data_IF_618248544963
#
_entry.id   IF_618248544963
#
_cell.length_a   1.000
_cell.length_b   1.000
_cell.length_c   1.000
_cell.angle_alpha   90.00
_cell.angle_beta   90.00
_cell.angle_gamma   90.00
#
_symmetry.space_group_name_H-M   'P 1'
#
loop_
_entity.id
_entity.type
_entity.pdbx_description
1 polymer ?
#
# COMPACT_ATOMS: atom_id res chain seq x y z
N UNK A 1 -9.36 -43.28 61.82
CA UNK A 1 -8.76 -43.50 60.85
C UNK A 1 -8.76 -41.89 60.02
N UNK A 2 -8.70 -40.75 60.51
CA UNK A 2 -9.00 -39.54 59.51
C UNK A 2 -7.40 -39.55 58.76
N UNK A 3 -7.78 -39.94 57.32
CA UNK A 3 -7.08 -39.27 56.41
C UNK A 3 -6.90 -38.01 56.63
N UNK A 4 -6.37 -37.34 56.63
CA UNK A 4 -5.81 -35.30 56.58
C UNK A 4 -5.42 -35.77 55.19
N UNK A 5 -5.83 -35.16 54.11
CA UNK A 5 -5.07 -34.70 52.72
C UNK A 5 -4.60 -34.12 53.43
N UNK A 6 -2.57 -33.99 52.88
CA UNK A 6 -1.80 -33.16 53.14
C UNK A 6 -2.05 -32.39 51.72
N UNK A 7 -2.00 -31.35 51.35
CA UNK A 7 -2.34 -30.26 50.64
C UNK A 7 -0.81 -29.93 50.87
N UNK A 8 0.40 -29.73 49.85
CA UNK A 8 1.83 -29.35 50.21
C UNK A 8 1.64 -28.17 50.19
N UNK A 9 1.95 -27.58 51.29
CA UNK A 9 1.29 -25.83 51.36
C UNK A 9 2.21 -24.82 50.58
N UNK A 10 3.65 -25.15 49.96
CA UNK A 10 4.40 -24.63 48.26
C UNK A 10 3.54 -24.18 47.48
N UNK A 11 3.11 -25.38 47.17
CA UNK A 11 1.70 -25.32 46.15
C UNK A 11 0.79 -24.48 45.89
N UNK A 12 -0.07 -24.78 47.31
CA UNK A 12 -0.70 -23.06 47.37
C UNK A 12 -0.22 -21.99 47.62
N UNK A 13 0.78 -21.58 47.81
CA UNK A 13 1.35 -20.31 48.18
C UNK A 13 1.72 -19.59 46.58
N UNK A 14 2.69 -20.96 45.29
CA UNK A 14 2.77 -20.24 44.62
C UNK A 14 1.17 -20.15 43.49
N UNK A 15 0.36 -20.76 43.78
CA UNK A 15 -0.85 -20.52 43.23
C UNK A 15 -1.57 -19.46 43.47
N UNK A 16 -1.23 -18.72 44.94
CA UNK A 16 -1.57 -17.41 45.32
C UNK A 16 -1.09 -16.65 45.17
N UNK A 17 0.03 -16.95 45.00
CA UNK A 17 0.92 -15.21 43.96
C UNK A 17 1.11 -15.28 42.81
N UNK A 18 0.64 -16.30 42.01
CA UNK A 18 0.44 -16.10 40.57
C UNK A 18 -0.01 -15.42 40.13
N UNK A 19 0.16 -13.93 39.08
CA UNK A 19 -0.74 -13.08 38.49
C UNK A 19 -1.59 -13.70 37.53
N UNK A 20 -2.45 -13.46 37.47
CA UNK A 20 -3.59 -13.76 36.08
C UNK A 20 -2.72 -13.08 34.60
N UNK A 21 -2.71 -14.43 34.07
CA UNK A 21 -2.11 -14.40 32.71
C UNK A 21 -3.14 -14.57 31.31
N UNK A 22 -2.97 -13.65 30.22
CA UNK A 22 -3.78 -13.70 29.37
C UNK A 22 -3.31 -14.85 28.45
N UNK A 23 -4.09 -15.94 28.17
CA UNK A 23 -4.24 -17.18 27.86
C UNK A 23 -4.60 -17.21 26.32
N UNK A 24 -5.84 -16.11 25.67
CA UNK A 24 -6.18 -16.13 24.41
C UNK A 24 -6.63 -15.22 24.46
N UNK A 25 -6.27 -14.18 23.05
CA UNK A 25 -7.58 -13.14 22.70
C UNK A 25 -8.35 -13.73 21.52
N UNK A 26 -9.85 -12.83 21.00
CA UNK A 26 -10.11 -12.86 20.16
C UNK A 26 -10.99 -11.48 20.22
N UNK A 27 -10.72 -10.77 18.39
CA UNK A 27 -9.91 -11.12 17.93
C UNK A 27 -8.34 -11.26 18.10
N UNK A 28 -7.91 -12.52 17.44
CA UNK A 28 -6.32 -13.01 17.87
C UNK A 28 -5.45 -11.94 17.20
N UNK A 29 -4.20 -11.56 17.82
CA UNK A 29 -3.02 -10.41 17.74
C UNK A 29 -2.78 -10.76 16.21
N UNK A 30 -2.77 -9.68 16.07
CA UNK A 30 -2.26 -9.77 13.67
C UNK A 30 -3.42 -9.99 13.64
N UNK A 31 -4.84 -10.50 13.60
CA UNK A 31 -5.95 -10.88 12.92
C UNK A 31 -6.50 -9.99 11.93
N UNK A 32 -7.14 -10.50 10.73
CA UNK A 32 -8.03 -9.32 10.00
C UNK A 32 -9.17 -9.69 10.35
N UNK A 33 -10.19 -9.25 10.34
CA UNK A 33 -11.25 -9.75 10.68
C UNK A 33 -12.61 -9.00 9.63
N UNK A 34 -13.53 -9.75 9.25
CA UNK A 34 -14.69 -8.87 8.15
C UNK A 34 -15.02 -7.80 8.91
N UNK A 35 -15.72 -7.94 10.22
CA UNK A 35 -16.72 -7.07 10.56
C UNK A 35 -15.72 -6.55 12.21
N UNK A 36 -16.97 -5.50 12.77
CA UNK A 36 -16.63 -5.26 13.98
C UNK A 36 -17.19 -6.51 15.11
N UNK A 37 -16.54 -6.67 15.87
CA UNK A 37 -17.27 -7.60 16.72
C UNK A 37 -16.76 -7.04 18.46
N UNK A 38 -17.15 -8.03 19.19
CA UNK A 38 -16.52 -7.74 20.69
C UNK A 38 -15.33 -8.58 20.97
N UNK A 39 -14.28 -7.57 21.80
CA UNK A 39 -12.97 -8.00 22.44
C UNK A 39 -12.67 -9.29 23.52
N UNK A 40 -12.91 -10.24 22.86
CA UNK A 40 -12.75 -11.54 23.86
C UNK A 40 -11.41 -11.80 24.86
N UNK A 41 -11.15 -11.82 25.89
CA UNK A 41 -9.50 -11.97 26.38
C UNK A 41 -10.25 -13.07 27.59
N UNK A 42 -9.11 -14.35 27.58
CA UNK A 42 -9.38 -15.28 28.68
C UNK A 42 -8.09 -15.58 29.26
N UNK A 43 -8.23 -15.30 30.89
CA UNK A 43 -7.43 -15.13 31.79
C UNK A 43 -6.74 -17.03 32.15
N UNK A 44 -5.56 -17.12 32.51
CA UNK A 44 -5.28 -18.59 33.20
C UNK A 44 -6.26 -18.38 34.84
N UNK A 45 -7.05 -17.64 35.56
CA UNK A 45 -7.44 -17.61 36.46
C UNK A 45 -8.58 -16.93 36.38
N UNK A 46 -9.46 -17.24 37.73
CA UNK A 46 -11.17 -15.76 37.89
C UNK A 46 -10.51 -14.44 37.69
N UNK A 47 -10.99 -13.41 37.27
CA UNK A 47 -10.62 -12.03 37.65
C UNK A 47 -11.68 -11.12 37.71
N UNK A 48 -10.89 -9.62 38.48
CA UNK A 48 -12.01 -8.53 38.93
C UNK A 48 -11.21 -7.71 37.86
N UNK A 49 -12.44 -6.43 37.82
CA UNK A 49 -11.84 -5.04 36.45
C UNK A 49 -11.32 -4.01 37.92
N UNK A 50 -9.97 -3.57 37.09
CA UNK A 50 -9.53 -2.21 37.99
C UNK A 50 -9.48 -1.04 36.68
N UNK A 51 -10.99 -0.37 36.73
CA UNK A 51 -11.26 0.47 35.44
C UNK A 51 -10.01 1.69 35.16
N UNK A 52 -8.86 1.68 35.21
CA UNK A 52 -7.84 2.53 34.74
C UNK A 52 -7.10 2.32 33.83
N UNK A 53 -6.97 1.33 33.49
CA UNK A 53 -6.15 0.46 32.85
C UNK A 53 -6.36 -0.11 31.61
N UNK A 54 -7.02 0.41 30.86
CA UNK A 54 -7.38 -0.57 29.70
C UNK A 54 -8.09 0.03 28.83
N UNK A 55 -7.06 -0.05 27.52
CA UNK A 55 -7.61 1.27 26.65
C UNK A 55 -7.88 0.41 25.17
N UNK A 56 -8.55 0.85 24.34
CA UNK A 56 -8.64 0.41 22.97
C UNK A 56 -8.08 1.70 22.41
N UNK A 57 -7.48 1.77 21.47
CA UNK A 57 -7.32 2.44 20.21
C UNK A 57 -7.15 2.70 18.51
N UNK A 58 -7.36 3.27 18.15
CA UNK A 58 -7.10 3.22 16.66
C UNK A 58 -5.62 3.69 16.14
N UNK A 59 -5.37 3.66 14.95
CA UNK A 59 -4.29 4.04 14.28
C UNK A 59 -3.52 5.23 14.15
N UNK A 60 -4.71 6.00 14.70
CA UNK A 60 -4.23 7.15 14.57
C UNK A 60 -4.02 8.17 16.22
N UNK A 61 -3.89 6.83 17.19
CA UNK A 61 -4.28 6.86 18.68
C UNK A 61 -5.54 7.18 19.57
N UNK A 62 -6.36 7.45 18.92
CA UNK A 62 -7.72 8.00 19.34
C UNK A 62 -8.31 6.70 19.96
N UNK A 63 -8.79 6.79 21.32
CA UNK A 63 -9.36 6.29 22.07
C UNK A 63 -10.44 5.80 21.57
N UNK A 64 -11.00 4.53 21.99
CA UNK A 64 -12.24 3.97 21.93
C UNK A 64 -13.06 3.80 22.67
N UNK A 65 -14.09 4.05 22.95
CA UNK A 65 -14.77 3.71 24.65
C UNK A 65 -15.47 2.16 24.37
N UNK A 66 -15.54 1.74 25.31
CA UNK A 66 -15.89 0.20 25.40
C UNK A 66 -16.30 0.22 26.43
N UNK A 67 -17.90 -0.65 26.72
CA UNK A 67 -18.32 -1.23 27.82
C UNK A 67 -17.73 -2.75 28.10
N UNK A 68 -17.18 -2.70 28.96
CA UNK A 68 -16.15 -3.83 29.35
C UNK A 68 -17.19 -4.79 30.80
N UNK A 69 -16.86 -5.86 30.87
CA UNK A 69 -17.69 -7.10 31.65
C UNK A 69 -16.52 -7.71 31.82
N UNK A 70 -16.85 -8.73 33.10
CA UNK A 70 -15.96 -9.87 33.59
C UNK A 70 -16.94 -10.99 33.74
N UNK A 71 -17.03 -11.59 33.38
CA UNK A 71 -17.68 -13.43 33.71
C UNK A 71 -16.37 -14.43 33.85
N UNK A 72 -15.92 -14.57 35.04
CA UNK A 72 -15.11 -15.68 35.75
C UNK A 72 -13.64 -15.50 35.06
N UNK A 73 -12.77 -15.63 34.08
CA UNK A 73 -11.92 -15.64 33.27
C UNK A 73 -11.34 -14.99 32.39
N UNK A 74 -12.64 -14.27 31.87
CA UNK A 74 -12.93 -13.85 30.84
C UNK A 74 -13.19 -12.09 31.04
N UNK A 75 -12.44 -11.35 30.26
CA UNK A 75 -12.60 -10.08 29.88
C UNK A 75 -13.15 -9.85 28.68
N UNK A 76 -14.38 -9.19 28.62
CA UNK A 76 -14.99 -8.74 27.29
C UNK A 76 -15.08 -6.90 26.93
N UNK A 77 -14.46 -6.56 25.87
CA UNK A 77 -14.69 -5.39 25.67
C UNK A 77 -15.65 -5.05 24.50
N UNK A 78 -16.56 -4.95 25.06
CA UNK A 78 -17.88 -4.11 23.74
C UNK A 78 -17.64 -3.07 23.30
N UNK A 79 -17.20 -2.68 22.13
CA UNK A 79 -17.54 -1.03 21.56
C UNK A 79 -18.28 -0.50 21.56
N UNK A 80 -18.85 0.17 22.34
CA UNK A 80 -19.73 1.70 22.34
C UNK A 80 -20.85 1.89 20.83
N UNK A 81 -19.38 1.96 20.08
CA UNK A 81 -20.04 1.84 18.41
C UNK A 81 -19.55 0.87 17.55
N UNK A 82 -20.10 0.80 16.44
CA UNK A 82 -19.40 0.01 15.30
C UNK A 82 -18.15 0.87 15.04
N UNK A 83 -16.71 -0.48 15.37
CA UNK A 83 -15.61 -0.39 14.63
C UNK A 83 -15.82 0.12 13.02
N UNK A 84 -15.32 0.98 12.48
CA UNK A 84 -15.02 1.10 11.32
C UNK A 84 -13.35 0.25 10.77
N UNK A 85 -13.33 0.12 9.39
CA UNK A 85 -12.14 -0.30 8.89
C UNK A 85 -10.88 0.35 9.12
N UNK A 86 -9.98 -0.47 9.47
CA UNK A 86 -8.44 0.50 10.16
C UNK A 86 -8.27 -1.06 11.21
N UNK A 87 -6.83 -0.71 11.35
CA UNK A 87 -5.90 -1.54 12.58
C UNK A 87 -6.35 -0.56 14.61
N UNK A 88 -6.54 -1.55 14.68
CA UNK A 88 -6.72 -1.08 16.22
C UNK A 88 -5.90 -2.38 17.29
N UNK A 89 -6.00 -0.93 18.55
CA UNK A 89 -4.61 -1.71 19.36
C UNK A 89 -5.40 -1.76 20.58
N UNK A 90 -5.33 -3.20 21.68
CA UNK A 90 -5.32 -3.13 23.03
C UNK A 90 -4.20 -3.39 23.66
N UNK A 91 -4.24 -1.92 24.55
CA UNK A 91 -3.60 -2.63 25.97
C UNK A 91 -4.02 -2.84 27.17
N UNK A 92 -4.04 -3.67 27.70
CA UNK A 92 -4.05 -3.61 29.62
C UNK A 92 -2.47 -3.09 30.31
N UNK A 93 -2.75 -2.07 30.98
CA UNK A 93 -1.63 -1.73 31.67
C UNK A 93 -1.62 -3.11 33.23
N UNK A 94 -0.39 -2.56 33.50
CA UNK A 94 -0.06 -3.49 35.16
C UNK A 94 -1.57 -3.29 35.70
N UNK A 95 -1.87 -4.76 36.43
CA UNK A 95 -3.11 -4.99 37.42
C UNK A 95 -4.05 -4.03 36.67
N UNK A 96 -4.43 -3.78 35.55
CA UNK A 96 -5.86 -3.56 34.95
C UNK A 96 -6.80 -4.52 35.38
N UNK A 97 -6.68 -6.25 35.60
CA UNK A 97 -7.51 -6.88 36.25
C UNK A 97 -6.66 -7.43 37.28
N UNK A 98 -7.42 -7.81 38.56
CA UNK A 98 -6.82 -8.69 39.92
C UNK A 98 -7.28 -9.96 39.81
N UNK A 99 -6.75 -10.77 40.26
CA UNK A 99 -7.52 -12.12 40.90
C UNK A 99 -8.19 -12.00 42.43
N UNK A 100 -8.61 -12.57 43.04
CA UNK A 100 -9.30 -12.60 44.57
C UNK A 100 -8.17 -12.07 45.08
N UNK A 101 -7.41 -12.66 45.18
CA UNK A 101 -5.91 -12.51 46.07
C UNK A 101 -5.12 -10.53 46.16
N UNK A 102 -5.60 -9.98 44.89
CA UNK A 102 -4.90 -9.01 44.16
C UNK A 102 -4.16 -9.01 44.00
N UNK A 103 -3.56 -10.30 42.99
CA UNK A 103 -2.45 -10.23 42.71
C UNK A 103 -2.74 -9.21 40.86
N UNK A 104 -2.44 -8.43 40.48
CA UNK A 104 -2.30 -8.26 39.13
C UNK A 104 -1.93 -8.45 38.04
N UNK A 105 -2.16 -8.26 36.68
CA UNK A 105 -1.68 -8.95 35.41
C UNK A 105 -0.46 -8.15 35.05
N UNK A 106 0.60 -8.67 34.15
CA UNK A 106 1.47 -7.74 33.91
C UNK A 106 0.69 -6.90 32.42
N UNK A 107 1.82 -6.19 32.11
CA UNK A 107 1.68 -5.25 30.80
C UNK A 107 0.95 -6.18 29.63
N UNK A 108 -0.03 -5.83 28.83
CA UNK A 108 -0.09 -6.99 27.85
C UNK A 108 -0.98 -5.87 26.47
N UNK A 109 -0.60 -6.06 25.37
CA UNK A 109 -0.98 -5.45 23.77
C UNK A 109 -1.30 -6.70 22.88
N UNK A 110 -2.50 -6.40 22.36
CA UNK A 110 -2.78 -7.18 21.27
C UNK A 110 -2.95 -5.98 20.11
N UNK A 111 -2.95 -7.06 19.11
CA UNK A 111 -4.05 -5.81 17.56
C UNK A 111 -4.82 -6.40 16.84
N UNK A 112 -5.47 -5.79 16.19
CA UNK A 112 -6.34 -6.31 14.52
C UNK A 112 -6.53 -5.34 13.71
N UNK A 113 -7.06 -5.81 12.90
CA UNK A 113 -7.93 -5.02 11.83
C UNK A 113 -8.97 -5.32 11.33
N UNK A 114 -9.67 -4.32 11.14
CA UNK A 114 -11.09 -4.64 10.43
C UNK A 114 -10.92 -4.35 9.15
N UNK A 115 -11.27 -5.20 8.07
CA UNK A 115 -11.47 -4.97 6.95
C UNK A 115 -11.98 -5.99 5.66
N UNK A 116 -12.92 -5.06 4.42
CA UNK A 116 -13.55 -6.20 4.10
C UNK A 116 -13.11 -7.12 3.31
N UNK A 117 -11.71 -6.90 2.94
CA UNK A 117 -10.93 -7.52 1.78
C UNK A 117 -9.26 -8.53 3.12
N UNK A 118 -9.12 -9.51 2.57
CA UNK A 118 -7.87 -10.70 3.03
C UNK A 118 -6.31 -9.79 2.74
N UNK A 119 -5.78 -10.04 3.83
CA UNK A 119 -4.27 -9.95 3.55
C UNK A 119 -3.65 -10.40 1.76
N UNK A 120 -4.46 -11.48 2.02
CA UNK A 120 -3.77 -12.06 0.46
C UNK A 120 -4.29 -11.05 -0.93
N UNK A 121 -5.93 -10.54 -0.71
CA UNK A 121 -6.38 -9.31 -1.82
C UNK A 121 -5.93 -7.85 -1.49
N UNK A 122 -5.08 -7.64 -0.34
CA UNK A 122 -5.07 -6.54 -0.32
C UNK A 122 -3.18 -6.59 -1.33
N UNK A 123 -2.39 -7.44 -0.97
CA UNK A 123 -1.08 -7.86 -1.63
C UNK A 123 -1.42 -7.97 -3.11
N UNK A 124 -2.53 -8.66 -3.85
CA UNK A 124 -2.84 -8.91 -5.08
C UNK A 124 -3.06 -7.71 -5.89
N UNK A 125 -4.20 -6.79 -5.25
CA UNK A 125 -4.53 -5.56 -5.22
C UNK A 125 -3.79 -4.26 -5.62
N UNK A 126 -2.68 -3.93 -4.54
CA UNK A 126 -1.81 -3.67 -4.74
C UNK A 126 -0.67 -3.88 -5.88
N UNK A 127 -0.69 -4.97 -6.54
CA UNK A 127 0.63 -5.46 -7.58
C UNK A 127 -0.64 -4.96 -9.01
N UNK A 128 -1.81 -4.76 -8.45
CA UNK A 128 -2.65 -4.67 -10.35
C UNK A 128 -2.99 -3.00 -9.78
N UNK A 129 -2.84 -2.56 -8.72
CA UNK A 129 -2.95 -0.95 -8.99
C UNK A 129 -1.39 -0.43 -9.17
N UNK A 130 -0.42 -0.95 -8.78
CA UNK A 130 1.03 -0.72 -9.37
C UNK A 130 1.53 -0.71 -10.64
N UNK A 131 0.46 -2.27 -11.69
CA UNK A 131 0.41 -2.24 -12.80
C UNK A 131 -0.02 -1.38 -13.33
N UNK A 132 -1.66 -0.94 -13.10
CA UNK A 132 -2.52 0.13 -14.15
C UNK A 132 -1.36 1.26 -13.76
N UNK A 133 -0.65 1.42 -12.46
CA UNK A 133 -0.02 3.09 -12.98
C UNK A 133 0.91 2.91 -13.46
N UNK A 134 1.41 2.02 -13.88
CA UNK A 134 2.61 1.99 -14.48
C UNK A 134 2.17 2.65 -16.16
N UNK A 135 1.39 1.67 -16.57
CA UNK A 135 0.91 1.92 -17.77
C UNK A 135 0.06 3.18 -18.21
N UNK A 136 -0.58 4.18 -17.18
CA UNK A 136 -1.72 5.06 -17.20
C UNK A 136 -1.04 5.93 -16.35
N UNK A 137 -0.58 6.12 -15.42
CA UNK A 137 0.53 7.54 -14.98
C UNK A 137 -0.55 8.22 -13.80
N UNK A 138 -1.53 7.40 -14.06
CA UNK A 138 -2.64 7.41 -12.72
C UNK A 138 -3.20 6.10 -11.93
N UNK A 139 -3.55 6.87 -10.71
CA UNK A 139 -4.17 6.15 -10.07
C UNK A 139 -5.77 5.12 -10.46
N UNK A 140 -6.10 4.22 -10.19
CA UNK A 140 -7.34 3.58 -10.66
C UNK A 140 -8.32 4.53 -9.84
N UNK A 141 -9.61 4.64 -10.04
CA UNK A 141 -10.60 5.49 -8.97
C UNK A 141 -10.90 4.19 -7.90
N UNK A 142 -10.80 3.16 -8.31
CA UNK A 142 -10.97 1.98 -7.45
C UNK A 142 -10.24 0.72 -7.91
N UNK A 143 -10.61 -0.17 -6.66
CA UNK A 143 -9.86 -1.37 -7.16
C UNK A 143 -11.09 -2.37 -6.63
N UNK A 144 -11.39 -3.42 -7.66
CA UNK A 144 -12.21 -4.68 -7.61
C UNK A 144 -11.78 -5.99 -6.80
N UNK A 145 -12.54 -6.61 -6.44
CA UNK A 145 -12.64 -7.90 -5.92
C UNK A 145 -13.55 -8.02 -5.90
N UNK A 146 -14.24 -8.68 -6.91
CA UNK A 146 -15.52 -9.50 -7.51
C UNK A 146 -16.27 -8.11 -7.79
N UNK A 147 -17.52 -8.15 -6.89
CA UNK A 147 -18.54 -7.41 -7.06
C UNK A 147 -18.36 -6.11 -5.88
N UNK A 148 -17.62 -6.28 -5.44
CA UNK A 148 -17.18 -5.23 -4.09
C UNK A 148 -15.75 -4.53 -4.68
N UNK A 149 -16.21 -3.27 -4.94
CA UNK A 149 -15.40 -2.17 -5.18
C UNK A 149 -14.76 -1.11 -3.77
N UNK A 150 -13.63 -1.06 -4.10
CA UNK A 150 -12.67 -0.11 -2.96
C UNK A 150 -12.43 1.04 -3.44
N UNK A 151 -12.57 2.24 -3.27
CA UNK A 151 -11.96 3.10 -3.69
C UNK A 151 -10.72 3.60 -3.33
N UNK A 152 -9.72 4.18 -4.18
CA UNK A 152 -8.19 3.83 -4.10
C UNK A 152 -7.59 4.53 -2.78
N UNK A 153 -8.33 5.66 -2.13
CA UNK A 153 -7.84 6.05 -1.14
C UNK A 153 -8.38 5.47 -0.01
N UNK A 154 -9.11 4.83 0.09
CA UNK A 154 -9.74 3.31 1.09
C UNK A 154 -8.65 2.67 1.14
N UNK A 155 -8.50 1.49 -0.19
CA UNK A 155 -7.71 0.52 -0.47
C UNK A 155 -6.24 1.11 0.17
N UNK A 156 -5.70 2.59 -0.19
CA UNK A 156 -4.29 3.03 0.36
C UNK A 156 -4.60 2.54 2.35
N UNK A 157 -5.45 3.31 2.44
CA UNK A 157 -5.53 3.15 4.07
C UNK A 157 -5.37 1.94 4.87
N UNK A 158 -5.99 0.80 3.96
CA UNK A 158 -6.27 -0.72 4.05
C UNK A 158 -5.02 -1.13 3.99
N UNK A 159 -4.23 -0.81 3.11
CA UNK A 159 -2.49 -0.68 2.88
C UNK A 159 -1.67 -0.48 4.01
N UNK A 160 -2.03 0.38 4.33
CA UNK A 160 -1.32 0.67 5.83
C UNK A 160 -1.45 0.44 6.83
N UNK A 161 -2.56 -0.64 7.26
CA UNK A 161 -2.94 -1.47 8.21
C UNK A 161 -2.09 -2.31 8.32
N UNK A 162 -1.02 -2.45 7.62
CA UNK A 162 -0.64 -4.21 7.29
C UNK A 162 0.85 -3.82 6.95
N UNK A 163 1.13 -2.28 6.89
CA UNK A 163 2.75 -1.83 6.94
C UNK A 163 3.17 -1.92 5.13
N UNK A 164 2.02 -1.72 4.42
CA UNK A 164 1.83 -2.00 3.03
C UNK A 164 2.07 -0.20 2.27
N UNK A 165 2.98 -0.36 1.38
CA UNK A 165 2.36 1.00 0.55
C UNK A 165 2.34 1.17 -0.96
N UNK A 166 1.49 1.49 -1.84
CA UNK A 166 1.56 1.45 -3.32
C UNK A 166 2.78 2.04 -3.58
N UNK A 167 3.62 1.57 -4.62
CA UNK A 167 5.11 1.60 -5.78
C UNK A 167 4.13 2.64 -6.58
N UNK A 168 4.38 3.64 -6.25
CA UNK A 168 4.05 4.73 -7.30
C UNK A 168 5.36 5.06 -8.40
N UNK A 169 6.47 4.65 -7.97
CA UNK A 169 7.57 4.38 -8.91
C UNK A 169 7.54 4.16 -10.32
N UNK A 170 6.84 4.99 -11.30
CA UNK A 170 7.60 4.65 -12.63
C UNK A 170 8.72 4.30 -12.64
N UNK A 171 9.29 3.36 -13.07
CA UNK A 171 10.53 2.77 -12.70
C UNK A 171 11.39 3.95 -13.97
N UNK A 172 11.89 5.32 -13.78
CA UNK A 172 12.51 6.40 -14.28
C UNK A 172 13.30 5.98 -15.08
N UNK A 173 13.27 5.40 -16.69
CA UNK A 173 14.15 5.13 -17.38
C UNK A 173 14.49 6.56 -17.78
N UNK A 174 15.71 7.07 -17.18
CA UNK A 174 16.21 7.76 -17.78
C UNK A 174 17.45 7.46 -18.38
N UNK A 175 17.08 7.50 -19.99
CA UNK A 175 18.67 7.50 -20.83
C UNK A 175 19.33 8.67 -21.31
N UNK A 176 19.90 8.97 -21.12
CA UNK A 176 20.92 10.24 -21.83
C UNK A 176 22.38 9.90 -22.43
N UNK A 177 22.44 9.52 -24.07
CA UNK A 177 23.41 9.75 -25.13
C UNK A 177 23.74 10.89 -25.35
N UNK A 178 25.11 11.21 -25.53
CA UNK A 178 25.38 12.19 -26.14
C UNK A 178 25.24 11.75 -27.56
N UNK A 179 25.65 11.31 -28.11
CA UNK A 179 25.69 10.67 -29.67
C UNK A 179 25.30 9.07 -29.97
N UNK A 180 24.27 8.86 -31.07
CA UNK A 180 24.10 7.46 -31.69
C UNK A 180 25.28 7.21 -32.56
N UNK A 181 25.92 6.01 -32.96
CA UNK A 181 26.87 6.23 -33.97
C UNK A 181 25.67 5.65 -35.38
N UNK A 182 26.34 6.18 -36.28
CA UNK A 182 25.83 6.35 -37.44
C UNK A 182 24.32 7.43 -37.55
N UNK A 183 23.99 8.13 -36.51
CA UNK A 183 23.31 9.26 -36.45
C UNK A 183 24.21 10.34 -36.18
N UNK A 184 23.53 11.76 -36.57
CA UNK A 184 24.05 13.07 -36.35
C UNK A 184 23.32 14.02 -35.44
N UNK A 185 22.26 13.01 -35.21
CA UNK A 185 21.66 14.03 -33.84
C UNK A 185 22.20 13.73 -32.54
N UNK A 186 22.17 14.79 -31.55
CA UNK A 186 22.70 14.76 -30.31
C UNK A 186 22.07 15.06 -29.07
N UNK A 187 22.78 15.28 -27.71
CA UNK A 187 22.03 15.51 -26.65
C UNK A 187 20.67 14.48 -26.64
N UNK A 188 20.58 13.30 -26.85
CA UNK A 188 19.76 12.68 -26.54
C UNK A 188 19.22 11.85 -25.07
N UNK A 189 17.91 12.13 -24.62
CA UNK A 189 17.43 12.71 -23.01
C UNK A 189 16.22 12.03 -23.19
N UNK A 190 15.90 10.26 -22.95
CA UNK A 190 14.68 9.85 -22.75
C UNK A 190 14.44 9.62 -21.55
N UNK A 191 13.03 10.35 -20.89
CA UNK A 191 12.59 9.52 -19.50
C UNK A 191 11.17 9.59 -19.45
N UNK A 192 10.39 8.86 -18.83
CA UNK A 192 9.37 8.28 -18.71
C UNK A 192 8.14 9.37 -18.87
N UNK A 193 8.49 11.05 -18.70
CA UNK A 193 7.55 12.27 -19.11
C UNK A 193 7.84 12.47 -19.86
N UNK A 194 9.05 12.61 -20.53
CA UNK A 194 10.04 13.52 -21.77
C UNK A 194 10.67 13.13 -22.64
N UNK A 195 10.56 12.95 -23.76
CA UNK A 195 11.89 12.77 -24.85
C UNK A 195 12.40 14.12 -25.18
N UNK A 196 13.94 14.19 -25.35
CA UNK A 196 14.11 15.50 -26.15
C UNK A 196 15.55 14.92 -27.06
N UNK A 197 15.78 15.98 -27.90
CA UNK A 197 16.78 15.73 -28.80
C UNK A 197 17.56 16.53 -29.49
N UNK A 198 18.69 17.10 -29.98
CA UNK A 198 19.03 17.86 -31.03
C UNK A 198 18.82 17.23 -32.21
N UNK A 199 18.40 17.94 -33.56
CA UNK A 199 18.38 16.86 -34.69
C UNK A 199 17.62 17.86 -35.62
N UNK A 200 18.09 17.04 -37.25
CA UNK A 200 17.79 18.21 -38.66
C UNK A 200 17.05 17.60 -38.38
N UNK A 201 15.38 18.23 -39.20
CA UNK A 201 14.61 18.25 -40.01
C UNK A 201 14.51 16.66 -41.36
N UNK A 202 14.02 15.88 -41.01
CA UNK A 202 14.31 14.71 -41.75
C UNK A 202 12.81 14.90 -42.21
N UNK A 203 11.57 15.66 -42.12
CA UNK A 203 10.41 15.46 -42.90
C UNK A 203 10.25 17.02 -43.73
N UNK A 204 11.35 17.48 -43.84
CA UNK A 204 10.99 19.44 -44.73
C UNK A 204 9.84 19.83 -43.58
N UNK A 205 9.20 19.20 -43.00
CA UNK A 205 8.49 20.38 -42.17
C UNK A 205 8.45 21.37 -41.62
N UNK A 206 10.24 21.52 -40.94
CA UNK A 206 10.94 22.90 -40.74
C UNK A 206 11.16 24.04 -41.53
N UNK A 207 11.45 23.88 -43.02
CA UNK A 207 11.37 24.68 -44.10
C UNK A 207 12.73 24.56 -44.02
N UNK A 208 14.00 24.29 -43.13
CA UNK A 208 15.56 24.14 -43.21
C UNK A 208 15.90 23.14 -43.23
N UNK A 209 17.00 22.72 -42.76
CA UNK A 209 18.18 22.03 -42.91
C UNK A 209 19.10 22.19 -41.75
N UNK A 210 18.84 22.41 -41.13
CA UNK A 210 19.24 22.96 -39.64
C UNK A 210 19.27 22.04 -38.24
N UNK A 211 20.09 22.26 -37.04
CA UNK A 211 19.58 21.96 -35.99
C UNK A 211 18.86 22.22 -35.25
N UNK A 212 17.70 21.27 -34.95
CA UNK A 212 16.78 21.83 -33.88
C UNK A 212 17.01 21.64 -32.41
N UNK A 213 16.72 22.04 -31.16
CA UNK A 213 16.42 21.04 -30.09
C UNK A 213 15.09 20.99 -30.00
N UNK A 214 14.10 19.72 -29.80
CA UNK A 214 12.79 19.70 -29.02
C UNK A 214 12.55 18.82 -28.41
N UNK A 215 11.91 19.35 -27.15
CA UNK A 215 11.54 18.26 -26.33
C UNK A 215 9.94 17.45 -26.33
N UNK A 216 9.70 17.07 -26.14
CA UNK A 216 8.30 16.55 -26.56
C UNK A 216 7.83 15.55 -25.24
N UNK A 217 6.32 15.64 -25.01
CA UNK A 217 5.74 14.39 -24.00
C UNK A 217 6.34 13.16 -24.66
N UNK A 218 6.54 12.17 -23.67
CA UNK A 218 6.60 10.82 -24.39
C UNK A 218 5.34 9.82 -24.03
N UNK A 219 4.50 10.33 -25.21
CA UNK A 219 3.57 10.14 -25.70
C UNK A 219 3.68 9.90 -27.14
N UNK A 220 2.68 9.05 -27.37
CA UNK A 220 2.68 8.51 -29.09
C UNK A 220 0.89 9.67 -29.41
N UNK A 221 0.74 10.13 -30.09
CA UNK A 221 -0.38 10.66 -30.40
C UNK A 221 -1.11 9.70 -31.49
N UNK A 222 -0.36 8.74 -32.26
CA UNK A 222 -1.41 7.72 -32.76
C UNK A 222 -1.95 6.81 -31.76
N UNK A 223 -1.17 6.23 -30.93
CA UNK A 223 -2.14 5.48 -30.60
C UNK A 223 -2.40 5.46 -28.95
N UNK A 224 -2.18 6.83 -28.45
CA UNK A 224 -2.58 7.24 -27.44
C UNK A 224 -1.73 6.63 -26.32
N UNK A 225 -0.67 6.11 -26.43
CA UNK A 225 -0.02 5.59 -25.03
C UNK A 225 1.16 6.22 -24.75
N UNK A 226 1.13 6.78 -23.68
CA UNK A 226 2.91 7.02 -22.80
C UNK A 226 3.69 6.50 -23.18
N UNK A 227 4.88 6.67 -22.60
CA UNK A 227 6.51 5.77 -21.89
C UNK A 227 6.62 4.83 -23.43
N UNK A 228 6.35 5.55 -24.91
CA UNK A 228 6.02 4.41 -26.04
C UNK A 228 7.67 4.91 -26.87
N UNK A 229 7.55 5.86 -26.84
CA UNK A 229 8.39 6.69 -27.68
C UNK A 229 10.38 6.25 -27.47
N UNK A 230 10.81 5.71 -28.68
CA UNK A 230 12.27 5.07 -28.49
C UNK A 230 13.16 5.63 -29.29
N UNK A 231 14.50 6.14 -28.97
CA UNK A 231 14.95 6.80 -30.00
C UNK A 231 15.89 5.88 -31.15
N UNK A 232 15.30 6.10 -32.11
CA UNK A 232 15.96 5.68 -33.22
C UNK A 232 16.21 3.93 -33.72
N UNK A 233 15.40 3.43 -33.57
CA UNK A 233 15.53 2.04 -33.65
C UNK A 233 16.24 1.50 -34.99
N UNK A 234 15.88 2.29 -35.99
CA UNK A 234 15.75 1.99 -37.34
C UNK A 234 17.24 3.07 -38.06
N UNK A 235 17.72 3.31 -37.17
CA UNK A 235 19.27 4.00 -37.43
C UNK A 235 18.96 5.34 -38.30
N UNK A 236 18.11 5.68 -38.45
CA UNK A 236 17.79 7.27 -39.44
C UNK A 236 18.87 7.96 -39.20
N UNK A 237 19.16 8.54 -40.11
CA UNK A 237 20.55 8.99 -40.05
C UNK A 237 20.61 10.72 -39.40
N UNK A 238 19.42 11.40 -39.72
CA UNK A 238 18.92 12.80 -39.18
C UNK A 238 18.46 12.01 -36.88
N UNK A 239 18.31 10.89 -36.96
CA UNK A 239 17.56 10.71 -35.68
C UNK A 239 16.15 10.69 -35.75
N UNK A 240 15.17 9.90 -34.98
CA UNK A 240 13.67 9.81 -34.93
C UNK A 240 13.17 9.29 -33.83
N UNK A 241 12.10 9.70 -33.38
CA UNK A 241 11.24 9.14 -32.33
C UNK A 241 10.56 8.18 -32.64
N UNK A 242 10.81 6.75 -32.44
CA UNK A 242 9.80 5.66 -33.22
C UNK A 242 9.01 4.81 -31.63
N UNK A 243 7.44 5.20 -31.68
CA UNK A 243 6.79 4.38 -30.69
C UNK A 243 6.94 2.75 -30.71
N UNK A 244 7.45 2.28 -29.53
CA UNK A 244 7.60 1.14 -29.63
C UNK A 244 6.68 0.07 -29.32
N UNK A 245 5.53 0.72 -29.55
CA UNK A 245 3.91 0.24 -29.45
C UNK A 245 3.31 -0.30 -31.19
N UNK A 246 3.35 1.11 -32.11
CA UNK A 246 2.33 1.31 -33.35
C UNK A 246 3.30 1.42 -33.82
N UNK A 247 4.90 1.18 -34.17
CA UNK A 247 6.22 1.60 -35.16
C UNK A 247 5.50 3.12 -35.60
N UNK A 248 5.03 4.13 -35.09
CA UNK A 248 4.93 5.35 -36.09
C UNK A 248 6.21 6.00 -35.61
N UNK A 249 7.01 6.23 -36.64
CA UNK A 249 8.14 7.11 -36.52
C UNK A 249 7.57 8.67 -36.83
N UNK A 250 8.64 9.43 -35.67
CA UNK A 250 8.26 11.35 -35.72
C UNK A 250 9.21 11.76 -36.22
N UNK A 251 9.28 12.57 -36.84
CA UNK A 251 10.81 13.67 -36.88
C UNK A 251 11.16 13.94 -35.28
N UNK A 252 12.13 13.81 -35.35
CA UNK A 252 12.90 13.99 -34.19
C UNK A 252 12.93 15.88 -33.54
N UNK A 253 12.99 16.16 -35.01
CA UNK A 253 13.39 18.13 -34.59
C UNK A 253 11.88 18.58 -34.63
N UNK A 254 10.67 18.34 -35.31
CA UNK A 254 9.43 18.75 -35.64
C UNK A 254 8.17 17.98 -35.04
N UNK A 255 8.45 16.89 -34.84
CA UNK A 255 7.33 16.05 -33.95
C UNK A 255 6.06 15.59 -35.29
N UNK A 256 7.01 15.72 -36.15
CA UNK A 256 5.76 15.05 -37.36
C UNK A 256 5.72 13.72 -37.83
N UNK A 257 4.45 13.02 -37.85
CA UNK A 257 4.58 11.59 -38.12
C UNK A 257 5.01 11.66 -39.50
N UNK A 258 6.16 10.24 -39.72
CA UNK A 258 6.16 10.27 -41.29
C UNK A 258 5.57 9.49 -42.34
N UNK A 259 4.93 8.97 -42.17
CA UNK A 259 4.11 8.17 -42.73
C UNK A 259 2.80 8.18 -43.39
N UNK A 260 1.86 9.49 -42.94
CA UNK A 260 0.29 9.18 -42.98
C UNK A 260 -0.03 10.69 -43.77
N UNK A 261 -0.93 10.04 -44.77
CA UNK A 261 -1.70 11.36 -45.01
C UNK A 261 -2.41 11.88 -44.11
N UNK A 262 -2.50 13.51 -43.77
CA UNK A 262 -2.62 13.78 -42.23
C UNK A 262 -1.96 13.73 -40.77
N UNK A 263 -0.44 13.31 -41.05
CA UNK A 263 0.05 13.18 -39.80
C UNK A 263 0.32 13.84 -38.44
N UNK A 264 0.17 13.04 -37.52
CA UNK A 264 -0.17 13.44 -36.09
C UNK A 264 1.40 13.81 -35.82
N UNK A 265 1.34 15.28 -34.50
CA UNK A 265 2.73 15.54 -34.48
C UNK A 265 2.78 15.01 -32.85
N UNK A 266 3.93 15.19 -32.47
CA UNK A 266 4.30 14.83 -31.16
C UNK A 266 3.82 16.35 -30.94
N UNK A 267 3.66 15.81 -29.06
CA UNK A 267 3.17 17.21 -28.06
C UNK A 267 4.32 17.90 -27.27
N UNK A 268 4.71 18.84 -27.72
CA UNK A 268 5.68 19.81 -27.31
C UNK A 268 5.82 19.61 -25.32
N UNK A 269 6.44 19.37 -24.91
CA UNK A 269 6.39 19.98 -23.30
C UNK A 269 6.86 21.00 -22.57
#
# INVERSE_FOLDING_TARGET
>A
MILLSNINHSDAYQLNSSTPQVNSVNPGNNSIIPKSQAIKLTFSKSIKLNKNSITLKNMDGKLISTNNKVSGKSLILTPVNQLKPGKYYLALGKGAVTDSYKNGNSNYKSCFTISPISLAQMKDGKSRVERFYAVNHRLPNYVSFGSKKIMINDFEKLLTTQNLKLNKTSSVKTYSITRQVGCIAYNISLSNKVVSSTSKCSCGACGDYVYHTSTYKNYCPNCGRYETLVWNPKGVYEGEWTCSYCDCDYCSACGKEKVHNHPKHLIKA
#
